data_IF_737432002144
#
_entry.id   IF_737432002144
#
_cell.length_a   1.000
_cell.length_b   1.000
_cell.length_c   1.000
_cell.angle_alpha   90.00
_cell.angle_beta   90.00
_cell.angle_gamma   90.00
#
_symmetry.space_group_name_H-M   'P 1'
#
loop_
_entity.id
_entity.type
_entity.pdbx_description
1 polymer ?
#
# COMPACT_ATOMS: atom_id res chain seq x y z
N UNK A 1 14.47 7.85 9.42
CA UNK A 1 14.58 6.38 10.32
C UNK A 1 16.22 5.87 9.15
N UNK A 2 16.86 5.58 10.50
CA UNK A 2 17.82 4.59 9.80
C UNK A 2 18.03 3.10 10.18
N UNK A 3 18.66 2.30 9.25
CA UNK A 3 18.51 1.10 9.61
C UNK A 3 19.93 0.36 9.56
N UNK A 4 20.08 -0.10 10.94
CA UNK A 4 21.33 -0.83 11.13
C UNK A 4 21.56 -2.40 10.77
N UNK A 5 22.40 -2.81 9.55
CA UNK A 5 22.51 -3.83 8.82
C UNK A 5 23.86 -4.52 9.10
N UNK A 6 23.75 -5.54 9.39
CA UNK A 6 25.28 -6.15 9.70
C UNK A 6 25.92 -7.02 8.18
N UNK A 7 27.05 -6.36 7.80
CA UNK A 7 27.65 -6.81 6.81
C UNK A 7 27.18 -8.42 6.02
N UNK A 8 27.26 -9.32 6.02
CA UNK A 8 27.03 -11.09 5.67
C UNK A 8 28.54 -11.53 5.81
N UNK A 9 29.45 -11.03 4.80
CA UNK A 9 30.85 -10.90 4.64
C UNK A 9 31.53 -11.05 6.09
N UNK A 10 31.56 -12.40 7.27
CA UNK A 10 32.19 -13.03 8.34
C UNK A 10 33.46 -12.29 8.35
N UNK A 11 33.98 -11.89 7.72
CA UNK A 11 35.76 -11.16 8.16
C UNK A 11 35.56 -9.69 7.98
N UNK A 12 34.61 -9.35 7.70
CA UNK A 12 34.34 -7.46 7.42
C UNK A 12 33.74 -7.33 8.46
N UNK A 13 32.58 -8.08 9.03
CA UNK A 13 31.76 -7.81 11.00
C UNK A 13 31.42 -6.10 10.96
N UNK A 14 31.32 -5.27 9.96
CA UNK A 14 30.68 -4.05 10.21
C UNK A 14 29.45 -4.23 10.32
N UNK A 15 28.84 -3.15 10.94
CA UNK A 15 27.42 -2.99 10.94
C UNK A 15 27.20 -1.36 10.19
N UNK A 16 26.00 -1.52 9.42
CA UNK A 16 26.00 -0.57 8.34
C UNK A 16 25.09 0.20 8.69
N UNK A 17 24.69 1.93 8.62
CA UNK A 17 24.05 2.84 9.31
C UNK A 17 22.97 3.17 7.32
N UNK A 18 22.04 2.61 7.49
CA UNK A 18 21.61 2.85 6.00
C UNK A 18 20.22 3.56 6.21
N UNK A 19 20.04 4.70 5.05
CA UNK A 19 18.37 5.35 5.20
C UNK A 19 17.05 4.63 5.27
N UNK A 20 16.57 4.83 5.52
CA UNK A 20 15.22 3.80 6.11
C UNK A 20 14.22 3.36 4.99
N UNK A 21 14.40 4.65 3.59
CA UNK A 21 13.97 4.81 2.36
C UNK A 21 14.96 3.57 1.57
N UNK A 22 16.14 2.86 2.02
CA UNK A 22 16.64 1.90 0.91
C UNK A 22 15.75 0.88 1.14
N UNK A 23 15.41 0.46 2.64
CA UNK A 23 15.02 -0.68 3.13
C UNK A 23 14.38 -1.82 1.94
N UNK A 24 14.69 -2.84 1.72
CA UNK A 24 14.69 -3.84 0.51
C UNK A 24 15.15 -3.88 -0.26
N UNK A 25 16.18 -3.15 -0.67
CA UNK A 25 17.26 -2.41 -1.40
C UNK A 25 18.56 -3.46 -1.52
N UNK A 26 19.24 -3.71 -2.25
CA UNK A 26 20.30 -4.25 -2.29
C UNK A 26 22.08 -2.89 -2.55
N UNK A 27 22.63 -2.95 -1.36
CA UNK A 27 23.59 -1.90 -1.12
C UNK A 27 25.10 -2.61 -1.62
N UNK A 28 25.97 -1.95 -1.43
CA UNK A 28 27.20 -2.53 -1.66
C UNK A 28 28.11 -1.89 0.19
N UNK A 29 28.44 -3.02 0.33
CA UNK A 29 29.11 -2.77 2.14
C UNK A 29 30.50 -1.64 1.47
N UNK A 30 30.68 -0.53 2.07
CA UNK A 30 31.43 0.37 1.47
C UNK A 30 32.79 -0.14 2.06
N UNK A 31 32.89 -1.09 2.60
CA UNK A 31 34.11 -1.78 3.69
C UNK A 31 34.76 -2.49 3.03
N UNK A 32 34.29 -3.83 2.13
CA UNK A 32 34.24 -4.88 1.23
C UNK A 32 34.18 -4.96 0.24
N UNK A 33 32.70 -4.41 -0.26
CA UNK A 33 32.61 -4.50 -1.56
C UNK A 33 30.85 -5.47 -1.73
N UNK A 34 30.84 -6.41 -0.35
CA UNK A 34 29.95 -7.31 -0.53
C UNK A 34 28.46 -6.65 -0.26
N UNK A 35 28.06 -7.51 -1.60
CA UNK A 35 26.57 -7.12 -1.45
C UNK A 35 25.69 -7.28 -0.13
N UNK A 36 24.84 -6.11 0.30
CA UNK A 36 24.39 -6.23 1.54
C UNK A 36 22.93 -6.13 0.90
N UNK A 37 21.73 -6.90 1.16
CA UNK A 37 20.66 -6.69 1.21
C UNK A 37 19.95 -6.05 2.61
N UNK A 38 19.47 -4.84 2.53
CA UNK A 38 19.17 -3.86 3.64
C UNK A 38 17.84 -5.13 4.23
N UNK A 39 17.72 -4.96 5.17
CA UNK A 39 16.41 -5.75 5.96
C UNK A 39 15.63 -4.82 5.90
N UNK A 40 14.63 -4.96 5.76
CA UNK A 40 13.13 -4.27 5.91
C UNK A 40 13.10 -4.43 7.08
N UNK A 41 12.64 -3.54 7.82
CA UNK A 41 12.41 -3.68 9.37
C UNK A 41 11.71 -4.20 9.59
N UNK A 42 10.91 -5.33 10.31
CA UNK A 42 9.76 -5.77 10.67
C UNK A 42 8.84 -4.72 11.32
N UNK A 43 7.85 -4.34 10.91
CA UNK A 43 6.99 -3.42 11.31
C UNK A 43 6.23 -3.61 12.35
N UNK A 44 6.57 -5.31 12.92
CA UNK A 44 6.03 -5.37 14.37
C UNK A 44 6.91 -5.18 15.45
N UNK A 45 8.02 -4.68 15.00
CA UNK A 45 9.43 -4.69 16.09
C UNK A 45 9.54 -3.52 16.15
N UNK A 46 9.44 -2.40 15.60
CA UNK A 46 10.01 -0.99 15.31
C UNK A 46 8.65 -0.51 16.21
N UNK A 47 9.14 -0.04 17.40
CA UNK A 47 8.07 0.79 18.25
C UNK A 47 8.41 2.17 17.94
N UNK A 48 8.48 2.47 16.89
CA UNK A 48 9.15 4.03 16.60
C UNK A 48 7.82 4.96 15.99
N UNK A 49 6.56 3.90 15.33
CA UNK A 49 5.60 4.34 14.83
C UNK A 49 4.85 5.59 16.01
N UNK A 50 3.96 6.41 15.49
CA UNK A 50 3.97 7.67 16.50
C UNK A 50 2.31 8.18 15.78
N UNK A 51 1.36 8.16 16.42
CA UNK A 51 -0.33 8.61 16.19
C UNK A 51 0.34 10.25 16.46
N UNK A 52 -1.01 10.96 16.23
CA UNK A 52 -1.04 12.76 16.29
C UNK A 52 -2.57 12.40 17.12
N UNK A 53 -2.34 12.68 18.14
CA UNK A 53 -3.92 13.28 19.09
C UNK A 53 -3.98 14.02 19.61
N UNK A 54 -5.20 14.84 20.36
CA UNK A 54 -5.01 15.92 20.85
C UNK A 54 -5.44 15.44 22.23
N UNK A 55 -4.65 15.97 22.75
CA UNK A 55 -4.84 15.96 24.56
C UNK A 55 -6.72 16.07 24.67
N UNK A 56 -7.35 14.89 25.25
CA UNK A 56 -8.62 15.15 25.53
C UNK A 56 -9.46 16.10 26.45
N UNK A 57 -8.68 16.88 27.23
CA UNK A 57 -8.36 18.12 28.15
C UNK A 57 -8.94 19.05 27.72
N UNK A 58 -10.21 19.95 27.82
CA UNK A 58 -10.66 20.76 26.93
C UNK A 58 -9.77 21.97 27.21
N UNK A 59 -9.45 22.60 27.93
CA UNK A 59 -8.58 23.39 28.45
C UNK A 59 -7.21 23.53 28.00
N UNK A 60 -6.82 22.21 27.44
CA UNK A 60 -5.53 22.21 26.79
C UNK A 60 -5.57 21.86 25.21
N UNK A 61 -6.07 20.91 24.75
CA UNK A 61 -6.47 20.36 23.35
C UNK A 61 -4.83 20.38 22.35
N UNK A 62 -4.12 20.17 22.75
CA UNK A 62 -2.92 20.33 22.39
C UNK A 62 -2.20 19.17 21.53
N UNK A 63 -1.91 19.20 20.19
CA UNK A 63 -1.53 18.03 19.52
C UNK A 63 -0.40 17.43 19.99
N UNK A 64 -0.40 16.23 20.27
CA UNK A 64 1.16 15.51 20.85
C UNK A 64 1.23 14.24 19.54
N UNK A 65 2.58 13.64 20.21
CA UNK A 65 2.59 12.74 19.49
C UNK A 65 2.56 11.25 20.31
N UNK A 66 2.02 10.18 20.37
CA UNK A 66 1.99 8.87 20.61
C UNK A 66 1.74 8.11 20.13
N UNK A 67 3.56 6.81 20.88
CA UNK A 67 2.98 5.50 20.50
C UNK A 67 2.43 4.71 19.99
N UNK A 68 2.11 3.99 18.92
CA UNK A 68 1.40 3.08 18.49
C UNK A 68 2.04 1.90 18.68
N UNK A 69 1.13 0.99 19.89
CA UNK A 69 1.89 0.02 20.94
C UNK A 69 0.75 -0.92 20.52
N UNK A 70 1.07 -2.27 20.61
CA UNK A 70 0.01 -3.68 20.54
C UNK A 70 -1.04 -3.71 21.79
N UNK A 71 -1.15 -2.35 22.69
CA UNK A 71 -2.15 -2.30 23.33
C UNK A 71 -2.40 -1.15 23.99
N UNK A 72 -3.47 -0.84 24.79
CA UNK A 72 -3.93 0.60 25.72
C UNK A 72 -2.58 1.20 25.95
N UNK A 73 -2.39 2.34 25.96
CA UNK A 73 -1.23 2.95 26.92
C UNK A 73 -1.83 3.91 27.59
N UNK A 74 -1.29 3.89 28.81
CA UNK A 74 -1.72 5.80 30.00
C UNK A 74 -0.22 6.72 29.41
N UNK A 75 -0.90 7.42 28.67
CA UNK A 75 0.18 8.68 28.20
C UNK A 75 -0.28 9.89 29.06
N UNK A 76 0.98 10.42 29.29
CA UNK A 76 0.55 11.90 30.15
C UNK A 76 0.90 13.12 28.85
N UNK A 77 -0.23 14.02 29.12
CA UNK A 77 0.14 15.40 28.42
C UNK A 77 1.39 15.95 28.60
N UNK A 78 2.08 16.25 27.45
CA UNK A 78 3.26 17.06 28.16
C UNK A 78 3.42 18.29 28.35
N UNK A 79 1.87 18.92 27.86
CA UNK A 79 1.58 20.39 28.25
C UNK A 79 0.87 20.47 29.50
N UNK A 80 -0.40 19.48 29.90
CA UNK A 80 -0.76 19.59 31.29
C UNK A 80 -0.89 19.11 32.02
N UNK A 81 -0.07 18.21 31.71
CA UNK A 81 0.85 16.99 32.83
C UNK A 81 -0.77 15.88 33.14
N UNK A 82 -1.89 16.29 31.87
CA UNK A 82 -3.20 14.89 32.41
C UNK A 82 -2.72 13.70 31.85
N UNK A 83 -3.27 12.67 32.90
CA UNK A 83 -3.17 11.72 32.21
C UNK A 83 -4.14 10.97 31.50
N UNK A 84 -4.37 10.08 30.65
CA UNK A 84 -5.31 9.59 29.52
C UNK A 84 -4.88 8.21 29.03
N UNK A 85 -6.05 7.26 28.56
CA UNK A 85 -6.01 5.94 27.95
C UNK A 85 -5.95 6.46 26.49
N UNK A 86 -4.92 5.53 26.07
CA UNK A 86 -5.06 5.73 24.55
C UNK A 86 -5.00 3.99 23.97
N UNK A 87 -5.72 4.05 23.27
CA UNK A 87 -6.40 2.43 22.58
C UNK A 87 -6.10 2.59 20.67
N UNK A 88 -5.23 2.33 20.73
CA UNK A 88 -4.66 2.62 19.26
C UNK A 88 -5.91 1.99 18.12
N UNK A 89 -6.50 0.83 18.69
CA UNK A 89 -7.30 -0.29 17.63
C UNK A 89 -8.79 0.93 17.79
N UNK A 90 -9.43 1.01 18.75
CA UNK A 90 -10.27 1.73 18.81
C UNK A 90 -10.56 3.09 18.54
N UNK A 91 -8.77 4.03 18.58
CA UNK A 91 -8.57 5.26 17.99
C UNK A 91 -8.84 4.79 16.34
N UNK A 92 -8.44 3.86 15.64
CA UNK A 92 -8.84 3.46 14.44
C UNK A 92 -9.85 3.56 13.70
N UNK A 93 -10.89 2.52 14.74
CA UNK A 93 -12.26 3.19 14.73
C UNK A 93 -12.86 4.26 14.68
N UNK A 94 -12.82 4.50 15.64
CA UNK A 94 -13.06 6.04 15.41
C UNK A 94 -13.07 7.25 14.53
N UNK A 95 -11.58 6.96 13.83
CA UNK A 95 -11.22 7.49 12.66
C UNK A 95 -11.90 6.81 11.67
N UNK A 96 -12.21 5.99 11.09
CA UNK A 96 -13.22 4.87 10.13
C UNK A 96 -14.79 5.90 10.25
N UNK A 97 -15.11 5.43 11.19
CA UNK A 97 -16.34 6.47 11.49
C UNK A 97 -16.26 7.64 11.21
N UNK A 98 -15.71 8.61 11.35
CA UNK A 98 -14.91 10.28 11.24
C UNK A 98 -14.91 10.10 9.26
N UNK A 99 -14.47 9.43 8.78
CA UNK A 99 -14.67 9.55 7.41
C UNK A 99 -15.93 9.09 6.77
N UNK A 100 -17.11 9.09 7.44
CA UNK A 100 -18.69 9.23 7.21
C UNK A 100 -18.78 10.35 7.94
N UNK A 101 -18.45 11.47 8.83
CA UNK A 101 -18.73 12.62 9.08
C UNK A 101 -19.13 13.82 7.38
N UNK A 102 -20.26 14.54 7.98
CA UNK A 102 -20.70 15.23 7.36
C UNK A 102 -19.34 16.76 7.30
N UNK A 103 -19.03 16.83 8.18
CA UNK A 103 -17.92 18.02 8.16
C UNK A 103 -16.70 17.85 7.75
N UNK A 104 -16.31 18.33 6.08
CA UNK A 104 -14.84 17.86 5.51
C UNK A 104 -13.89 18.08 6.73
N UNK A 105 -14.07 19.41 8.03
CA UNK A 105 -12.50 18.80 8.14
C UNK A 105 -12.30 18.20 9.18
N UNK A 106 -13.59 17.16 9.83
CA UNK A 106 -13.51 16.53 10.12
C UNK A 106 -13.01 14.55 9.66
N UNK A 107 -13.19 14.93 8.64
CA UNK A 107 -13.12 14.07 6.94
C UNK A 107 -11.48 13.89 6.90
N UNK A 108 -11.05 14.94 7.25
CA UNK A 108 -10.00 15.66 6.46
C UNK A 108 -8.39 15.34 7.95
N UNK A 109 -8.91 15.46 8.83
CA UNK A 109 -8.30 15.11 10.15
C UNK A 109 -7.85 13.49 10.22
N UNK A 110 -9.60 12.57 10.01
CA UNK A 110 -9.34 11.31 9.95
C UNK A 110 -8.68 10.58 9.44
N UNK A 111 -8.66 11.11 7.88
CA UNK A 111 -7.71 10.17 6.47
C UNK A 111 -6.07 11.19 6.99
N UNK A 112 -6.03 11.98 7.53
CA UNK A 112 -4.48 12.69 7.92
C UNK A 112 -3.85 11.81 9.08
N UNK A 113 -5.04 11.34 10.36
CA UNK A 113 -4.58 10.34 11.36
C UNK A 113 -4.29 9.25 11.16
N UNK A 114 -5.46 8.74 9.96
CA UNK A 114 -5.07 7.26 9.76
C UNK A 114 -3.74 6.76 8.58
N UNK A 115 -3.51 8.03 7.80
CA UNK A 115 -1.77 8.18 7.41
C UNK A 115 -1.17 7.80 8.50
N UNK A 116 -1.05 8.29 9.81
CA UNK A 116 -0.06 8.32 10.66
C UNK A 116 -0.69 6.84 11.44
N UNK A 117 -1.04 6.40 11.91
CA UNK A 117 -1.32 4.78 12.25
C UNK A 117 -1.20 3.92 11.18
N UNK A 118 -1.28 3.94 9.98
CA UNK A 118 -0.42 2.90 8.95
C UNK A 118 -0.39 1.99 9.34
N UNK A 119 -1.93 1.02 9.48
CA UNK A 119 -2.09 -0.56 9.50
C UNK A 119 -2.55 -0.51 8.17
N UNK A 120 -2.68 -2.41 7.80
CA UNK A 120 -3.54 -2.62 6.79
C UNK A 120 -4.85 -2.32 6.85
N UNK A 121 -6.20 -2.28 7.80
CA UNK A 121 -7.07 -1.49 7.98
C UNK A 121 -7.37 0.31 7.06
N UNK A 122 -6.49 1.06 7.93
CA UNK A 122 -6.16 2.27 7.61
C UNK A 122 -5.67 2.58 6.53
N UNK A 123 -4.84 1.59 5.83
CA UNK A 123 -4.74 1.67 4.28
C UNK A 123 -5.87 1.62 3.42
N UNK A 124 -6.35 0.40 3.45
CA UNK A 124 -7.72 -0.12 2.45
C UNK A 124 -8.76 0.97 2.68
N UNK A 125 -9.05 1.65 3.79
CA UNK A 125 -10.29 2.99 4.59
C UNK A 125 -9.63 4.29 3.52
N UNK A 126 -8.16 4.09 3.26
CA UNK A 126 -7.59 5.48 2.33
C UNK A 126 -7.68 5.68 0.88
N UNK A 127 -7.51 4.10 0.90
CA UNK A 127 -7.77 3.98 -0.66
C UNK A 127 -9.17 3.84 -0.85
N UNK A 128 -10.39 3.52 -0.33
CA UNK A 128 -11.68 3.73 -0.28
C UNK A 128 -11.70 5.09 -0.68
N UNK A 129 -11.48 6.02 0.41
CA UNK A 129 -11.03 7.28 -0.05
C UNK A 129 -10.86 7.68 -1.37
N UNK A 130 -9.51 7.59 -1.82
CA UNK A 130 -8.85 7.69 -2.88
C UNK A 130 -9.99 7.27 -4.07
N UNK A 131 -9.89 6.21 -4.07
CA UNK A 131 -10.82 5.39 -5.60
C UNK A 131 -11.82 5.32 -5.42
N UNK A 132 -12.90 5.10 -4.29
CA UNK A 132 -14.07 5.39 -4.36
C UNK A 132 -15.26 5.81 -4.87
N UNK A 133 -16.09 5.85 -4.77
CA UNK A 133 -17.33 7.06 -5.03
C UNK A 133 -17.65 7.35 -3.69
N UNK A 134 -16.65 7.83 -3.09
CA UNK A 134 -16.46 8.46 -1.43
C UNK A 134 -17.09 9.84 -1.90
N UNK A 135 -18.48 10.04 -1.36
CA UNK A 135 -19.37 10.89 -1.46
C UNK A 135 -19.69 11.43 0.08
N UNK A 136 -19.33 12.05 0.79
CA UNK A 136 -20.22 11.87 1.80
C UNK A 136 -20.07 13.79 1.98
N UNK A 137 -20.99 14.58 1.04
CA UNK A 137 -21.24 16.29 0.55
C UNK A 137 -21.62 16.05 -0.65
N UNK A 138 -21.76 17.64 -1.27
CA UNK A 138 -21.93 17.88 -2.34
C UNK A 138 -20.74 18.41 -2.89
N UNK A 139 -19.81 17.88 -2.62
CA UNK A 139 -18.19 18.82 -3.04
C UNK A 139 -16.99 17.54 -3.48
N UNK A 140 -17.86 16.66 -3.20
CA UNK A 140 -16.25 15.56 -3.43
C UNK A 140 -14.71 15.91 -3.30
N UNK A 141 -14.52 16.69 -2.21
CA UNK A 141 -13.55 17.41 -2.64
C UNK A 141 -12.13 16.89 -2.81
N UNK A 142 -11.65 17.65 -4.16
CA UNK A 142 -10.23 16.99 -4.56
C UNK A 142 -8.96 17.13 -3.38
N UNK A 143 -9.05 17.83 -2.46
CA UNK A 143 -8.25 17.76 -1.04
C UNK A 143 -8.50 17.04 -0.54
N UNK A 144 -9.16 16.21 -0.16
CA UNK A 144 -9.46 15.18 0.66
C UNK A 144 -8.92 13.87 -0.13
N UNK A 145 -8.92 13.88 -1.45
CA UNK A 145 -8.58 12.46 -1.75
C UNK A 145 -6.79 12.86 -2.29
N UNK A 146 -6.37 13.77 -2.13
CA UNK A 146 -4.97 14.19 -2.00
C UNK A 146 -4.30 14.23 -1.01
N UNK A 147 -4.89 14.57 0.31
CA UNK A 147 -4.56 14.06 1.68
C UNK A 147 -4.80 12.44 1.88
N UNK A 148 -5.61 11.54 1.06
CA UNK A 148 -5.56 10.24 1.21
C UNK A 148 -4.13 9.42 0.53
N UNK A 149 -4.69 10.35 -0.45
CA UNK A 149 -2.70 9.94 -1.38
C UNK A 149 -1.59 10.50 -0.71
N UNK A 150 -1.47 11.37 -0.12
CA UNK A 150 -0.48 11.72 0.80
C UNK A 150 -0.33 10.73 1.87
N UNK A 151 -1.39 10.53 2.85
CA UNK A 151 -1.61 9.72 3.26
C UNK A 151 -1.01 8.20 3.15
N UNK A 152 -1.54 7.65 1.66
CA UNK A 152 -1.01 6.20 1.42
C UNK A 152 0.49 6.35 1.03
N UNK A 153 0.83 7.19 0.78
CA UNK A 153 2.81 7.62 0.61
C UNK A 153 3.30 7.10 1.79
N UNK A 154 2.85 8.27 2.68
CA UNK A 154 3.34 7.99 4.01
C UNK A 154 3.53 6.54 4.69
N UNK A 155 2.53 6.18 4.30
CA UNK A 155 1.81 4.46 4.91
C UNK A 155 2.67 3.75 3.75
N UNK A 156 3.19 3.90 2.91
CA UNK A 156 3.92 2.65 2.33
C UNK A 156 4.72 1.91 2.46
N UNK A 157 5.42 2.78 3.43
CA UNK A 157 6.93 1.95 4.36
C UNK A 157 6.65 1.05 4.90
N UNK A 158 4.90 1.00 5.37
CA UNK A 158 4.99 0.22 6.87
C UNK A 158 4.11 -0.85 6.32
N UNK A 159 3.09 -0.46 5.85
CA UNK A 159 1.97 -1.77 4.92
C UNK A 159 2.51 -2.55 4.18
N UNK A 160 3.42 -2.40 3.24
CA UNK A 160 3.98 -3.19 2.40
C UNK A 160 3.95 -4.28 2.34
N UNK A 161 4.72 -4.93 3.65
CA UNK A 161 5.24 -6.40 4.43
C UNK A 161 3.02 -7.08 5.05
N UNK A 162 2.68 -6.13 5.25
CA UNK A 162 1.20 -6.59 6.06
C UNK A 162 1.01 -6.95 4.75
N UNK A 163 0.64 -6.12 3.49
CA UNK A 163 -0.57 -6.46 2.78
C UNK A 163 -0.01 -7.53 1.75
N UNK A 164 1.35 -7.75 1.52
CA UNK A 164 1.90 -9.00 0.87
C UNK A 164 1.71 -10.10 1.77
N UNK A 165 1.76 -10.00 3.13
CA UNK A 165 1.37 -11.20 3.89
C UNK A 165 0.01 -11.35 3.90
N UNK A 166 -0.75 -10.69 3.80
CA UNK A 166 -2.30 -10.99 3.33
C UNK A 166 -2.84 -11.37 2.24
N UNK A 167 -2.20 -11.11 1.10
CA UNK A 167 -2.01 -11.81 -0.52
C UNK A 167 -1.88 -13.51 0.20
N UNK A 168 -0.66 -13.32 0.79
CA UNK A 168 0.32 -14.66 1.14
C UNK A 168 -0.91 -16.05 1.63
N UNK A 169 -1.16 -15.25 2.75
CA UNK A 169 -2.61 -15.83 3.77
C UNK A 169 -3.60 -16.30 3.41
N UNK A 170 -4.19 -15.38 2.23
CA UNK A 170 -5.61 -15.76 1.40
C UNK A 170 -4.78 -16.71 0.57
N UNK A 171 -3.70 -17.10 -0.12
CA UNK A 171 -3.62 -18.35 -1.03
C UNK A 171 -3.24 -19.55 -0.19
N UNK A 172 -2.88 -19.65 1.11
CA UNK A 172 -3.15 -20.71 1.96
C UNK A 172 -4.29 -21.20 2.31
N UNK A 173 -5.19 -20.20 2.29
CA UNK A 173 -6.72 -20.19 2.79
C UNK A 173 -7.89 -20.28 1.94
N UNK A 174 -7.95 -20.32 0.79
CA UNK A 174 -8.16 -20.25 -0.53
C UNK A 174 -9.93 -20.45 -0.20
N UNK A 175 -11.19 -20.80 0.92
CA UNK A 175 -11.93 -21.31 1.67
C UNK A 175 -12.84 -19.80 1.51
N UNK A 176 -12.15 -18.63 2.15
CA UNK A 176 -12.48 -18.66 3.02
C UNK A 176 -13.00 -16.67 1.91
N UNK A 177 -14.08 -16.24 2.01
CA UNK A 177 -15.02 -14.94 1.27
C UNK A 177 -14.14 -14.23 1.58
N UNK A 178 -14.25 -13.88 2.74
CA UNK A 178 -14.23 -12.67 3.33
C UNK A 178 -12.84 -12.13 2.83
N UNK A 179 -11.76 -13.30 3.43
CA UNK A 179 -10.45 -13.34 3.09
C UNK A 179 -10.05 -12.92 1.82
N UNK A 180 -10.53 -13.39 0.96
CA UNK A 180 -10.38 -13.05 -0.74
C UNK A 180 -10.97 -11.69 -1.29
N UNK A 181 -11.55 -10.54 -0.43
CA UNK A 181 -11.97 -9.71 -0.29
C UNK A 181 -10.77 -8.65 -0.07
N UNK A 182 -10.06 -9.23 0.96
CA UNK A 182 -9.18 -8.46 2.23
C UNK A 182 -7.97 -8.48 0.56
N UNK A 183 -7.61 -10.01 0.67
CA UNK A 183 -6.83 -9.89 -0.76
C UNK A 183 -6.90 -9.27 -1.86
N UNK A 184 -8.15 -9.11 -2.32
CA UNK A 184 -8.19 -8.33 -3.64
C UNK A 184 -7.60 -6.53 -3.44
N UNK A 185 -8.44 -6.30 -1.99
CA UNK A 185 -8.22 -4.85 -1.51
C UNK A 185 -6.28 -4.76 -1.32
N UNK A 186 -5.88 -5.59 -1.13
CA UNK A 186 -3.96 -5.88 -0.64
C UNK A 186 -3.80 -5.70 -2.00
N UNK A 187 -4.12 -6.21 -2.68
CA UNK A 187 -3.23 -6.06 -4.47
C UNK A 187 -3.77 -4.86 -5.18
N UNK A 188 -4.75 -4.15 -5.07
CA UNK A 188 -5.46 -2.97 -4.95
C UNK A 188 -4.21 -2.07 -4.50
N UNK A 189 -4.09 -1.67 -3.19
CA UNK A 189 -3.15 -0.86 -2.26
C UNK A 189 -1.90 -1.19 -2.79
N UNK A 190 -1.29 -2.68 -3.08
CA UNK A 190 0.20 -2.91 -3.68
C UNK A 190 -0.08 -2.17 -4.91
N UNK A 191 -0.71 -2.38 -5.59
CA UNK A 191 -0.35 -1.70 -7.27
C UNK A 191 -0.45 0.05 -7.40
N UNK A 192 -1.29 0.65 -5.95
CA UNK A 192 -1.33 2.30 -6.26
C UNK A 192 0.31 2.75 -5.88
N UNK A 193 0.81 1.66 -4.45
CA UNK A 193 2.39 1.99 -3.94
C UNK A 193 3.01 1.79 -4.81
N UNK A 194 3.03 0.98 -5.91
CA UNK A 194 3.57 0.76 -7.01
C UNK A 194 5.59 0.41 -6.99
N UNK A 195 5.19 -0.05 -5.55
CA UNK A 195 6.81 -0.74 -5.67
C UNK A 195 7.07 -1.98 -5.86
N UNK A 196 8.13 -2.00 -6.69
CA UNK A 196 8.60 -3.73 -7.08
C UNK A 196 8.69 -5.12 -6.55
N UNK A 197 9.29 -4.43 -4.89
CA UNK A 197 8.72 -5.60 -3.98
C UNK A 197 7.22 -6.66 -3.52
N UNK A 198 6.31 -5.79 -4.64
CA UNK A 198 4.88 -6.54 -4.61
C UNK A 198 4.52 -7.19 -5.87
N UNK A 199 5.86 -7.10 -6.97
CA UNK A 199 5.58 -7.77 -8.03
C UNK A 199 5.61 -9.64 -8.17
N UNK A 200 6.50 -10.33 -7.47
CA UNK A 200 6.28 -11.46 -7.26
C UNK A 200 5.31 -12.08 -6.42
N UNK A 201 4.79 -11.64 -5.11
CA UNK A 201 3.31 -11.67 -4.97
C UNK A 201 2.39 -11.76 -5.36
N UNK A 202 1.93 -10.58 -6.45
CA UNK A 202 1.12 -10.51 -7.21
C UNK A 202 1.27 -11.23 -8.61
N UNK A 203 1.97 -11.59 -8.84
CA UNK A 203 2.53 -12.77 -9.97
C UNK A 203 1.57 -13.71 -9.67
N UNK A 204 1.77 -14.23 -8.89
CA UNK A 204 1.16 -15.32 -7.79
C UNK A 204 -0.24 -15.38 -7.84
N UNK A 205 -0.92 -14.12 -7.46
CA UNK A 205 -2.33 -13.72 -7.57
C UNK A 205 -2.53 -13.76 -8.77
N UNK A 206 -2.42 -13.48 -9.77
CA UNK A 206 -2.84 -13.72 -11.15
C UNK A 206 -3.57 -15.13 -11.32
N UNK A 207 -3.01 -15.82 -10.89
CA UNK A 207 -3.39 -17.42 -10.65
C UNK A 207 -4.54 -17.58 -9.82
N UNK A 208 -4.86 -16.71 -9.04
CA UNK A 208 -6.42 -16.83 -7.83
C UNK A 208 -7.35 -17.92 -8.32
N UNK A 209 -8.22 -18.45 -7.55
CA UNK A 209 -9.57 -18.49 -8.22
C UNK A 209 -10.72 -17.73 -8.30
N UNK A 210 -10.24 -16.32 -6.62
CA UNK A 210 -11.33 -15.98 -7.05
C UNK A 210 -10.41 -14.52 -7.80
N UNK A 211 -11.79 -14.25 -9.21
CA UNK A 211 -11.55 -13.22 -9.99
C UNK A 211 -11.26 -11.95 -9.66
N UNK A 212 -11.99 -11.00 -8.64
CA UNK A 212 -11.54 -10.46 -7.84
C UNK A 212 -9.89 -10.26 -7.87
N UNK A 213 -9.61 -11.26 -6.77
CA UNK A 213 -7.97 -11.16 -6.69
C UNK A 213 -7.11 -11.26 -7.91
N UNK A 214 -7.49 -11.99 -8.92
CA UNK A 214 -6.71 -11.84 -9.82
C UNK A 214 -6.57 -10.84 -11.02
N UNK A 215 -7.80 -10.08 -11.01
CA UNK A 215 -8.27 -8.81 -11.71
C UNK A 215 -7.40 -7.96 -11.03
N UNK A 216 -7.25 -7.25 -9.67
CA UNK A 216 -7.06 -6.48 -8.77
C UNK A 216 -5.48 -7.19 -9.12
N UNK A 217 -4.69 -8.08 -9.47
CA UNK A 217 -3.03 -8.22 -9.39
C UNK A 217 -2.94 -7.80 -10.87
N UNK A 218 -3.85 -8.20 -11.73
CA UNK A 218 -3.42 -7.47 -12.85
C UNK A 218 -2.96 -6.37 -13.24
N UNK A 219 -4.33 -5.39 -13.01
CA UNK A 219 -4.07 -4.15 -12.35
C UNK A 219 -2.94 -3.72 -11.46
N UNK A 220 -2.72 -4.08 -10.76
CA UNK A 220 -1.67 -4.18 -10.19
C UNK A 220 -0.10 -4.02 -10.33
N UNK A 221 0.07 -5.23 -11.24
CA UNK A 221 1.01 -4.79 -11.99
C UNK A 221 1.76 -4.44 -12.91
N UNK A 222 0.42 -3.98 -13.78
CA UNK A 222 0.35 -2.81 -14.64
C UNK A 222 0.92 -1.51 -14.31
N UNK A 223 0.19 -1.39 -13.25
CA UNK A 223 0.60 0.04 -12.41
C UNK A 223 2.28 -0.10 -11.95
N UNK A 224 2.59 -1.17 -11.31
CA UNK A 224 4.34 -1.27 -11.00
C UNK A 224 5.01 -1.13 -12.53
N UNK A 225 4.51 -1.63 -13.54
CA UNK A 225 5.55 -1.49 -14.44
C UNK A 225 6.65 -2.68 -14.54
N UNK A 226 6.31 -3.16 -13.73
CA UNK A 226 8.37 -4.33 -13.36
C UNK A 226 8.04 -5.14 -14.81
N UNK A 227 9.11 -5.48 -15.72
CA UNK A 227 8.87 -6.60 -16.86
C UNK A 227 8.85 -7.77 -16.44
N UNK A 228 9.68 -8.09 -15.20
CA UNK A 228 9.20 -9.39 -14.70
C UNK A 228 7.31 -9.70 -15.07
N UNK A 229 6.62 -8.92 -14.82
CA UNK A 229 5.47 -9.38 -14.80
C UNK A 229 4.90 -10.23 -15.90
N UNK A 230 5.65 -9.33 -17.38
CA UNK A 230 4.98 -9.65 -18.98
C UNK A 230 4.71 -10.98 -19.39
N UNK A 231 5.71 -12.00 -18.55
CA UNK A 231 5.69 -13.10 -19.17
C UNK A 231 4.20 -14.07 -18.45
N UNK A 232 4.53 -13.38 -17.23
CA UNK A 232 2.82 -13.82 -16.56
C UNK A 232 1.82 -13.03 -16.99
N UNK A 233 1.34 -12.35 -17.32
CA UNK A 233 0.41 -11.68 -17.70
C UNK A 233 0.20 -11.85 -19.55
N UNK A 234 1.29 -12.48 -20.07
CA UNK A 234 1.03 -13.13 -21.00
C UNK A 234 0.37 -14.61 -21.06
N UNK A 235 0.80 -15.38 -20.29
CA UNK A 235 -0.28 -16.48 -19.70
C UNK A 235 -1.70 -15.80 -19.68
N UNK A 236 -1.61 -14.74 -18.68
CA UNK A 236 -3.38 -14.68 -18.40
C UNK A 236 -4.09 -13.91 -19.28
N UNK A 237 -3.42 -13.25 -20.87
CA UNK A 237 -4.28 -13.34 -21.85
C UNK A 237 -5.17 -14.10 -22.24
N UNK A 238 -4.74 -15.94 -21.81
CA UNK A 238 -5.73 -16.76 -22.41
C UNK A 238 -7.12 -16.95 -21.37
N UNK A 239 -6.54 -16.49 -19.85
CA UNK A 239 -7.68 -16.80 -18.87
C UNK A 239 -9.14 -15.37 -19.33
N UNK A 240 -10.10 -15.90 -19.67
CA UNK A 240 -11.49 -14.86 -20.26
C UNK A 240 -11.60 -13.90 -19.21
N UNK A 241 -11.65 -14.60 -18.21
CA UNK A 241 -12.06 -13.65 -16.91
C UNK A 241 -10.81 -12.63 -16.60
N UNK A 242 -9.33 -12.27 -17.07
CA UNK A 242 -9.06 -11.52 -16.57
C UNK A 242 -8.33 -11.35 -17.95
N UNK A 243 -8.50 -11.90 -19.13
CA UNK A 243 -7.92 -11.78 -20.28
C UNK A 243 -7.74 -9.61 -20.62
N UNK A 244 -8.87 -8.98 -20.40
CA UNK A 244 -9.02 -7.82 -20.54
C UNK A 244 -7.87 -6.50 -19.71
N UNK A 245 -8.09 -7.08 -18.51
CA UNK A 245 -6.97 -6.21 -17.51
C UNK A 245 -5.01 -7.29 -17.46
N UNK A 246 -5.09 -8.16 -18.02
CA UNK A 246 -4.12 -8.53 -18.44
C UNK A 246 -3.02 -8.06 -19.65
N UNK A 247 -4.48 -7.60 -20.44
CA UNK A 247 -3.70 -6.39 -21.59
C UNK A 247 -3.68 -5.01 -21.52
N UNK A 248 -4.52 -4.77 -20.52
CA UNK A 248 -4.28 -3.48 -20.28
C UNK A 248 -2.82 -3.07 -19.22
N UNK A 249 -3.01 -4.16 -18.17
CA UNK A 249 -1.54 -3.96 -17.88
C UNK A 249 -0.49 -3.83 -18.79
N UNK A 250 -0.41 -5.26 -19.75
CA UNK A 250 0.86 -5.14 -20.52
C UNK A 250 0.86 -3.90 -21.60
N UNK A 251 -0.06 -3.27 -22.35
CA UNK A 251 0.01 -1.78 -22.50
C UNK A 251 0.82 -0.88 -21.28
N UNK A 252 0.37 -1.21 -19.87
CA UNK A 252 0.89 -0.35 -19.14
C UNK A 252 2.41 0.07 -18.80
N UNK A 253 2.93 -1.66 -19.13
CA UNK A 253 4.07 -2.03 -18.86
C UNK A 253 5.19 -1.28 -20.40
N UNK A 254 4.26 -1.39 -21.21
CA UNK A 254 5.40 -1.86 -22.82
C UNK A 254 6.20 -2.99 -22.90
N UNK A 255 7.21 -1.37 -23.70
CA UNK A 255 8.76 -2.00 -24.12
C UNK A 255 8.00 -3.36 -25.61
N UNK A 256 9.14 -3.98 -25.81
CA UNK A 256 9.08 -5.12 -26.97
C UNK A 256 8.19 -6.65 -26.86
N UNK A 257 8.58 -6.31 -25.16
CA UNK A 257 7.91 -8.49 -25.04
C UNK A 257 6.16 -7.98 -24.93
N UNK A 258 6.27 -6.84 -24.22
CA UNK A 258 4.17 -6.68 -23.98
C UNK A 258 3.87 -6.63 -25.14
N UNK A 259 4.87 -5.50 -25.77
CA UNK A 259 3.96 -5.58 -27.42
C UNK A 259 3.67 -6.48 -28.01
N UNK A 260 4.16 -7.83 -28.20
CA UNK A 260 4.64 -8.97 -28.80
C UNK A 260 3.18 -9.56 -28.47
N UNK A 261 3.50 -9.86 -27.11
CA UNK A 261 2.26 -10.25 -25.97
C UNK A 261 0.83 -9.62 -26.96
N UNK A 262 0.64 -7.91 -26.93
CA UNK A 262 -0.76 -7.79 -27.33
C UNK A 262 -0.97 -8.52 -28.88
N UNK A 263 0.01 -8.22 -29.77
CA UNK A 263 -0.42 -8.75 -31.15
C UNK A 263 -1.18 -10.01 -31.41
N UNK A 264 -0.83 -10.54 -29.99
CA UNK A 264 -1.48 -12.52 -30.09
C UNK A 264 -2.61 -12.02 -29.84
N UNK A 265 -3.41 -11.59 -29.02
CA UNK A 265 -4.62 -11.43 -28.68
C UNK A 265 -5.90 -10.26 -29.59
N UNK A 266 -4.80 -9.51 -30.04
CA UNK A 266 -5.45 -8.55 -31.01
C UNK A 266 -5.68 -9.19 -32.43
N UNK A 267 -5.33 -10.66 -32.68
CA UNK A 267 -5.80 -11.21 -34.24
C UNK A 267 -6.67 -12.09 -33.73
N UNK A 268 -6.83 -12.39 -32.39
CA UNK A 268 -7.99 -12.71 -31.73
C UNK A 268 -8.90 -12.88 -31.42
N UNK A 269 -9.18 -11.55 -30.76
CA UNK A 269 -10.35 -10.35 -30.65
C UNK A 269 -10.57 -9.36 -31.60
N UNK A 270 -10.07 -9.35 -33.31
CA UNK A 270 -10.05 -8.60 -34.51
C UNK A 270 -11.61 -8.66 -34.93
N UNK A 271 -12.88 -8.72 -34.06
CA UNK A 271 -14.04 -8.65 -34.12
C UNK A 271 -14.86 -7.31 -32.92
N UNK A 272 -14.42 -7.43 -31.72
CA UNK A 272 -14.93 -6.27 -31.27
C UNK A 272 -14.53 -5.33 -30.37
N UNK A 273 -14.10 -3.86 -30.99
CA UNK A 273 -14.35 -2.35 -30.65
C UNK A 273 -13.14 -1.84 -30.20
N UNK A 274 -13.24 -0.17 -30.39
CA UNK A 274 -12.35 1.00 -30.41
C UNK A 274 -12.00 1.43 -29.03
N UNK A 275 -10.86 1.63 -29.14
CA UNK A 275 -9.62 1.83 -28.55
C UNK A 275 -10.48 3.00 -27.19
N UNK A 276 -10.31 2.44 -26.00
CA UNK A 276 -10.30 3.20 -24.97
C UNK A 276 -9.48 4.14 -24.83
N UNK A 277 -9.72 5.90 -23.66
CA UNK A 277 -8.82 6.68 -24.33
C UNK A 277 -8.00 6.48 -23.26
N UNK A 278 -6.27 7.01 -23.51
CA UNK A 278 -5.34 6.61 -22.42
C UNK A 278 -5.63 7.85 -21.39
N UNK A 279 -5.30 7.08 -19.82
CA UNK A 279 -5.01 8.17 -19.31
C UNK A 279 -4.71 9.20 -18.94
N UNK A 280 -5.25 10.58 -18.90
CA UNK A 280 -4.33 11.56 -18.86
C UNK A 280 -3.27 11.85 -18.33
N UNK A 281 -2.22 12.27 -18.37
CA UNK A 281 -0.73 12.67 -17.36
C UNK A 281 -1.14 13.87 -16.63
N UNK A 282 -1.02 12.81 -15.40
CA UNK A 282 -1.24 13.99 -14.13
C UNK A 282 -0.72 15.17 -14.52
N UNK A 283 -1.45 16.85 -15.13
CA UNK A 283 -0.81 17.87 -15.47
C UNK A 283 0.26 18.02 -14.26
N UNK A 284 1.31 18.40 -14.44
CA UNK A 284 2.51 19.19 -13.74
C UNK A 284 2.13 20.38 -13.47
N UNK A 285 1.78 20.23 -12.26
CA UNK A 285 1.80 21.95 -11.84
C UNK A 285 2.15 22.34 -10.38
#
# INVERSE_FOLDING_TARGET
MLIHVKCPNLKCGRTLAVKGELAGTRGKCPACGTVVEIPIPDPTKSDDRLDVVRCPNSTCASQMRVPIGRGKLTVTCPKCKSPFNYDPQQRRLELIKGLESLDPKVRFEAVAALGSIGDEEAAHALLKVYFGDWTPGPDGSPYIRDEALKSLKKISLWTLAALIKTLQEHQAKKADEELAGRAAEAAQVLGYIADPRATDPLIAALKDENVSVARAASVALGRIGDEKAVFALDEALNDPRIRMAAADALRQIGGARAAKALRKIEKTLGATRRPTPAPTPAAKR
#
